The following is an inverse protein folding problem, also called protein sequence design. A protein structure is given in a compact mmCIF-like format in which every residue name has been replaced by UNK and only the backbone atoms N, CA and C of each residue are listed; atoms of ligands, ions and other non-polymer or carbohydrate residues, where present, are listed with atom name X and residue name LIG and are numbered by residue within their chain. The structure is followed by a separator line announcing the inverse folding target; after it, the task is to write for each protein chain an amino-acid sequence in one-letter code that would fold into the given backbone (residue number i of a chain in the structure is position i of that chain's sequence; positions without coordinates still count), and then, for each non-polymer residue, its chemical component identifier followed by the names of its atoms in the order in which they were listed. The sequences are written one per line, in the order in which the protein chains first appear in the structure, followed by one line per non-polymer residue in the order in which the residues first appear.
data_IF_690176016213
#
_entry.id   IF_690176016213
#
_cell.length_a   1.000
_cell.length_b   1.000
_cell.length_c   1.000
_cell.angle_alpha   90.00
_cell.angle_beta   90.00
_cell.angle_gamma   90.00
#
_symmetry.space_group_name_H-M   'P 1'
#
loop_
_entity.id
_entity.type
_entity.pdbx_description
1 polymer ?
#
# COMPACT_ATOMS: atom_id res chain seq x y z
N UNK A 1 -5.47 9.30 -8.66
CA UNK A 1 -6.32 9.31 -7.82
C UNK A 1 -5.93 10.13 -6.49
N UNK A 2 -5.26 10.33 -5.47
CA UNK A 2 -4.92 10.61 -4.24
C UNK A 2 -4.59 12.13 -4.51
N UNK A 3 -4.21 12.65 -5.54
CA UNK A 3 -4.04 13.96 -5.59
C UNK A 3 -5.27 14.50 -6.22
N UNK A 4 -6.06 13.84 -7.16
CA UNK A 4 -7.64 14.28 -7.08
C UNK A 4 -8.57 14.80 -5.98
N UNK A 5 -8.10 13.28 -5.05
CA UNK A 5 -9.05 13.65 -3.90
C UNK A 5 -8.59 14.80 -3.28
N UNK A 6 -7.01 14.92 -3.36
CA UNK A 6 -6.96 16.10 -1.56
C UNK A 6 -6.86 17.58 -2.60
N UNK A 7 -6.85 17.77 -3.66
CA UNK A 7 -7.22 19.20 -4.30
C UNK A 7 -8.62 18.96 -4.77
N UNK A 8 -9.68 18.26 -5.02
CA UNK A 8 -10.74 18.54 -5.35
C UNK A 8 -11.72 18.09 -4.98
N UNK A 9 -11.70 17.35 -3.71
CA UNK A 9 -12.48 16.80 -2.99
C UNK A 9 -13.88 15.67 -3.76
N UNK A 10 -13.34 15.11 -4.91
CA UNK A 10 -13.70 14.41 -5.73
C UNK A 10 -13.32 12.72 -5.78
N UNK A 11 -14.60 11.95 -5.56
CA UNK A 11 -14.33 10.70 -5.99
C UNK A 11 -14.27 10.01 -7.24
N UNK A 12 -13.52 9.43 -8.17
CA UNK A 12 -13.10 9.08 -9.21
C UNK A 12 -12.61 7.87 -9.32
N UNK A 13 -13.97 6.89 -10.09
CA UNK A 13 -12.33 5.60 -10.23
C UNK A 13 -11.29 5.31 -10.93
N UNK A 14 -10.60 4.74 -11.45
CA UNK A 14 -9.46 4.39 -11.78
C UNK A 14 -10.27 4.36 -13.04
N UNK A 15 -11.28 3.64 -13.62
CA UNK A 15 -11.70 3.66 -14.55
C UNK A 15 -12.33 4.53 -15.45
N UNK A 16 -12.88 5.62 -14.92
CA UNK A 16 -13.33 7.28 -15.46
C UNK A 16 -12.19 7.47 -15.81
N UNK A 17 -11.04 7.65 -15.65
CA UNK A 17 -9.67 8.00 -16.03
C UNK A 17 -9.67 7.47 -17.39
N UNK A 18 -9.51 6.20 -17.51
CA UNK A 18 -9.11 5.83 -18.59
C UNK A 18 -10.42 6.00 -20.33
N UNK A 19 -11.65 6.13 -19.42
CA UNK A 19 -12.94 6.48 -20.25
C UNK A 19 -12.71 7.65 -20.94
N UNK A 20 -12.15 8.67 -19.70
CA UNK A 20 -12.25 9.94 -20.56
C UNK A 20 -10.86 10.72 -20.48
N UNK A 21 -10.32 10.07 -21.43
CA UNK A 21 -9.23 10.46 -21.96
C UNK A 21 -8.27 12.04 -22.44
N UNK A 22 -9.26 12.89 -22.19
CA UNK A 22 -9.77 14.63 -22.23
C UNK A 22 -9.78 15.16 -20.95
N UNK A 23 -9.10 16.03 -21.05
CA UNK A 23 -9.33 17.32 -20.34
C UNK A 23 -10.72 17.22 -19.85
N UNK A 24 -11.23 17.99 -21.11
CA UNK A 24 -12.77 18.33 -21.12
C UNK A 24 -13.62 17.28 -20.63
N UNK A 25 -13.59 15.86 -21.10
CA UNK A 25 -13.63 14.82 -21.03
C UNK A 25 -14.14 14.33 -19.15
N UNK A 26 -12.58 14.74 -18.83
CA UNK A 26 -12.51 14.63 -17.53
C UNK A 26 -12.74 15.32 -16.49
N UNK A 27 -12.94 16.68 -17.03
CA UNK A 27 -13.61 17.90 -16.20
C UNK A 27 -15.27 17.78 -15.55
N UNK A 28 -16.31 17.29 -17.25
CA UNK A 28 -17.77 17.11 -16.77
C UNK A 28 -17.31 15.76 -16.37
N UNK A 29 -17.10 14.65 -16.28
CA UNK A 29 -16.72 13.76 -15.28
C UNK A 29 -16.89 13.82 -13.85
N UNK A 30 -15.99 14.70 -13.07
CA UNK A 30 -15.31 15.38 -12.42
C UNK A 30 -16.78 16.08 -11.41
N UNK A 31 -17.21 17.13 -12.47
CA UNK A 31 -17.93 17.64 -12.24
C UNK A 31 -19.46 16.84 -11.47
N UNK A 32 -19.71 15.92 -12.41
CA UNK A 32 -20.66 14.81 -11.68
C UNK A 32 -20.13 14.00 -10.64
N UNK A 33 -18.57 14.13 -10.21
CA UNK A 33 -18.91 12.71 -9.21
C UNK A 33 -19.12 12.88 -8.10
N UNK A 34 -19.41 12.28 -7.34
CA UNK A 34 -19.86 11.77 -5.82
C UNK A 34 -18.58 12.58 -4.95
N UNK A 35 -18.84 13.90 -4.07
CA UNK A 35 -17.60 14.61 -3.10
C UNK A 35 -17.44 13.08 -2.05
N UNK A 36 -15.90 12.79 -2.11
CA UNK A 36 -15.08 12.10 -1.34
C UNK A 36 -15.03 12.29 -0.12
N UNK A 37 -16.46 11.99 0.64
CA UNK A 37 -16.26 12.01 2.00
C UNK A 37 -15.76 10.55 2.81
N UNK A 38 -13.99 10.45 2.60
CA UNK A 38 -13.38 9.47 3.59
C UNK A 38 -13.24 10.01 4.64
N UNK A 39 -13.50 9.14 5.60
CA UNK A 39 -12.71 10.25 7.32
C UNK A 39 -11.04 10.19 6.62
N UNK A 40 -10.66 11.23 7.22
CA UNK A 40 -9.00 11.08 7.06
C UNK A 40 -8.24 9.54 7.88
N UNK A 41 -7.09 9.52 6.53
CA UNK A 41 -6.28 8.70 7.69
C UNK A 41 -5.52 9.55 8.56
N UNK A 42 -5.63 9.12 9.91
CA UNK A 42 -5.08 9.44 11.28
C UNK A 42 -3.72 8.39 11.23
N UNK A 43 -2.84 8.82 11.83
CA UNK A 43 -1.52 8.63 12.76
C UNK A 43 -2.60 7.83 13.96
N UNK A 44 -2.39 6.21 13.97
CA UNK A 44 -3.00 6.09 15.20
C UNK A 44 -1.82 5.32 16.57
N UNK A 45 -1.83 5.55 17.82
CA UNK A 45 -1.11 4.81 18.71
C UNK A 45 -0.73 3.59 18.22
N UNK A 46 0.47 2.76 17.92
CA UNK A 46 0.79 1.69 17.83
C UNK A 46 0.20 0.33 18.92
N UNK A 47 -0.90 -0.18 19.04
CA UNK A 47 -1.05 -1.17 19.97
C UNK A 47 -0.27 -2.14 20.31
N UNK A 48 -0.08 -2.96 21.34
CA UNK A 48 0.65 -4.02 21.43
C UNK A 48 0.18 -4.99 19.96
N UNK A 49 -1.02 -5.32 20.08
CA UNK A 49 -1.70 -6.29 19.19
C UNK A 49 -2.49 -5.83 18.10
N UNK A 50 -1.59 -5.33 16.34
CA UNK A 50 -2.13 -4.50 15.37
C UNK A 50 -3.24 -6.09 15.06
N UNK A 51 -4.39 -5.73 14.36
CA UNK A 51 -5.02 -6.42 13.76
C UNK A 51 -4.39 -6.45 12.26
N UNK A 52 -3.96 -7.71 11.83
CA UNK A 52 -3.58 -7.50 10.12
C UNK A 52 -4.84 -7.39 9.02
N UNK A 53 -3.87 -6.50 8.52
CA UNK A 53 -4.60 -6.22 7.19
C UNK A 53 -5.26 -8.00 6.49
N UNK A 54 -6.39 -7.90 5.83
CA UNK A 54 -6.94 -9.52 5.11
C UNK A 54 -5.59 -9.63 4.04
N UNK A 55 -4.92 -8.98 3.89
CA UNK A 55 -3.45 -9.44 2.52
C UNK A 55 -2.71 -9.90 3.40
N UNK A 56 -2.33 -9.49 4.51
CA UNK A 56 -1.47 -9.87 5.50
C UNK A 56 -1.53 -11.31 6.49
N UNK A 57 -3.31 -11.54 6.92
CA UNK A 57 -3.60 -12.65 7.60
C UNK A 57 -3.51 -13.90 6.33
N UNK A 58 -3.89 -13.44 5.21
CA UNK A 58 -3.52 -14.48 4.06
C UNK A 58 -2.25 -14.81 3.97
N UNK A 59 -1.23 -14.07 3.85
CA UNK A 59 0.20 -14.66 3.55
C UNK A 59 0.60 -15.20 4.55
N UNK A 60 0.64 -14.85 5.81
CA UNK A 60 0.50 -15.54 7.15
C UNK A 60 0.23 -17.04 7.12
N UNK A 61 -0.95 -17.21 6.39
CA UNK A 61 -1.57 -18.29 6.71
C UNK A 61 -1.06 -19.49 5.61
N UNK A 62 -0.58 -18.85 4.48
CA UNK A 62 0.24 -19.79 3.51
C UNK A 62 1.33 -19.76 3.99
N UNK A 63 1.90 -19.21 4.79
CA UNK A 63 3.37 -19.11 5.62
C UNK A 63 3.61 -20.64 6.27
N UNK A 64 2.02 -20.49 7.11
CA UNK A 64 1.81 -21.60 8.01
C UNK A 64 1.69 -22.53 7.44
N UNK A 65 1.28 -22.91 5.81
CA UNK A 65 0.93 -24.30 5.10
C UNK A 65 1.94 -24.56 4.62
N UNK A 66 3.16 -23.74 3.41
CA UNK A 66 3.52 -23.88 2.69
C UNK A 66 5.18 -24.08 3.47
N UNK A 67 5.43 -23.43 4.31
CA UNK A 67 6.80 -22.99 4.90
C UNK A 67 6.89 -21.81 4.84
N UNK A 68 8.62 -20.95 5.14
CA UNK A 68 8.83 -19.86 4.97
C UNK A 68 9.40 -19.80 3.48
N UNK A 69 8.34 -19.20 2.16
CA UNK A 69 8.96 -19.21 0.95
C UNK A 69 9.64 -17.46 0.69
N UNK A 70 10.54 -18.06 -0.31
CA UNK A 70 12.06 -17.18 -0.08
C UNK A 70 11.49 -15.96 -0.81
N UNK A 71 10.57 -15.36 -0.97
CA UNK A 71 9.95 -14.42 -1.88
C UNK A 71 9.89 -12.78 -0.58
N UNK A 72 9.90 -13.31 0.67
CA UNK A 72 9.92 -12.55 1.95
C UNK A 72 11.33 -11.55 2.38
N UNK A 73 12.41 -13.18 1.77
CA UNK A 73 13.21 -13.19 2.71
C UNK A 73 14.67 -12.37 2.09
N UNK A 74 14.59 -11.36 0.58
CA UNK A 74 15.60 -10.96 0.22
C UNK A 74 15.61 -9.43 0.70
N UNK A 75 15.08 -8.94 2.00
CA UNK A 75 15.40 -7.96 2.54
C UNK A 75 16.12 -7.81 4.23
N UNK A 76 17.07 -8.54 3.90
CA UNK A 76 18.31 -8.02 5.28
C UNK A 76 19.75 -8.91 4.23
N UNK A 77 20.88 -7.81 4.45
CA UNK A 77 22.18 -8.28 4.33
C UNK A 77 22.48 -9.71 5.40
N UNK A 78 22.17 -9.98 5.53
CA UNK A 78 22.99 -10.81 6.94
C UNK A 78 23.73 -12.24 6.30
N UNK A 79 24.68 -12.37 5.30
CA UNK A 79 25.87 -13.12 5.35
C UNK A 79 26.77 -11.95 5.83
N UNK A 80 26.75 -11.28 6.76
CA UNK A 80 28.36 -11.18 7.45
C UNK A 80 29.31 -11.97 8.08
N UNK A 81 30.25 -13.30 7.24
CA UNK A 81 30.83 -13.68 8.06
C UNK A 81 32.35 -12.58 8.28
N UNK A 82 32.40 -12.61 9.64
CA UNK A 82 33.57 -12.26 10.74
C UNK A 82 34.77 -11.49 10.06
N UNK A 83 34.76 -10.10 10.54
CA UNK A 83 36.01 -9.38 10.59
C UNK A 83 36.75 -9.76 12.47
N UNK A 84 36.82 -10.75 12.84
CA UNK A 84 37.87 -10.80 13.80
C UNK A 84 38.82 -11.13 12.85
N UNK A 85 39.75 -9.81 12.47
CA UNK A 85 41.28 -10.32 12.68
C UNK A 85 42.27 -10.69 13.34
N UNK A 86 42.51 -11.80 13.23
CA UNK A 86 42.95 -12.78 13.81
C UNK A 86 44.62 -12.55 13.91
N UNK A 87 45.38 -11.82 14.12
CA UNK A 87 46.84 -11.38 14.42
C UNK A 87 47.47 -12.08 14.87
N UNK A 88 48.21 -13.39 13.66
CA UNK A 88 49.02 -14.21 14.15
C UNK A 88 49.42 -14.57 13.04
#
# INVERSE_FOLDING_TARGET
MTQIRAKLAREISVRAVFDNQTIRSLASALAEAASAKLPPLVAQSRADHMPLSFAQQRLWFIEQLQGPVTYITCLWPCVLPDLTGNSD
#
